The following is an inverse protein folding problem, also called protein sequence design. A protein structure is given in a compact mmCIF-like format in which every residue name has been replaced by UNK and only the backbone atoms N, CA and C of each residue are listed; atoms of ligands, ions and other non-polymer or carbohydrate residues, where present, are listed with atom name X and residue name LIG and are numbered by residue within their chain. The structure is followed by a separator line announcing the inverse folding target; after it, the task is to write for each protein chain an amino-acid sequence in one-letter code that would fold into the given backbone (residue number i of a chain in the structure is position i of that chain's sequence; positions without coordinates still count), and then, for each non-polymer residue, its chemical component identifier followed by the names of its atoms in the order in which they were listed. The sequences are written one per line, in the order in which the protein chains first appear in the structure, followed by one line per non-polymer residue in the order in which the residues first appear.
data_IF_920126030861
#
_entry.id   IF_920126030861
#
_cell.length_a   1.000
_cell.length_b   1.000
_cell.length_c   1.000
_cell.angle_alpha   90.00
_cell.angle_beta   90.00
_cell.angle_gamma   90.00
#
_symmetry.space_group_name_H-M   'P 1'
#
loop_
_entity.id
_entity.type
_entity.pdbx_description
1 polymer ?
#
# COMPACT_ATOMS: atom_id res chain seq x y z
N UNK A 1 0.20 -12.21 6.09
CA UNK A 1 -0.36 -13.52 5.02
C UNK A 1 0.47 -14.38 5.09
N UNK A 2 1.92 -14.03 4.01
CA UNK A 2 2.52 -14.91 3.42
C UNK A 2 2.46 -16.52 4.59
N UNK A 3 3.27 -15.83 5.82
CA UNK A 3 3.78 -16.71 6.96
C UNK A 3 2.54 -17.51 7.27
N UNK A 4 1.37 -16.70 7.24
CA UNK A 4 -0.02 -17.68 7.78
C UNK A 4 -0.56 -18.43 6.65
N UNK A 5 -0.19 -18.46 5.57
CA UNK A 5 -0.66 -19.29 4.37
C UNK A 5 0.35 -20.50 4.34
N UNK A 6 1.81 -20.23 4.67
CA UNK A 6 2.46 -21.61 4.81
C UNK A 6 2.35 -22.21 6.01
N UNK A 7 2.01 -21.08 6.59
CA UNK A 7 1.22 -22.30 8.28
C UNK A 7 0.28 -23.22 8.15
N UNK A 8 -0.33 -22.48 7.08
CA UNK A 8 -1.67 -23.77 6.68
C UNK A 8 -1.34 -24.35 5.67
N UNK A 9 -0.26 -24.93 5.42
CA UNK A 9 0.70 -25.52 4.17
C UNK A 9 0.53 -25.18 2.65
N UNK A 10 0.22 -24.08 2.35
CA UNK A 10 0.15 -23.38 1.20
C UNK A 10 1.71 -23.23 0.56
N UNK A 11 1.60 -23.23 -0.44
CA UNK A 11 3.14 -22.70 -1.24
C UNK A 11 2.50 -21.08 -1.56
N UNK A 12 3.38 -20.38 -1.49
CA UNK A 12 3.30 -19.30 -1.49
C UNK A 12 4.78 -18.63 -1.90
N UNK A 13 4.29 -17.39 -3.24
CA UNK A 13 4.91 -16.87 -3.88
C UNK A 13 4.67 -15.49 -4.10
N UNK A 14 5.74 -14.79 -3.71
CA UNK A 14 5.81 -13.42 -3.25
C UNK A 14 6.60 -12.39 -4.66
N UNK A 15 6.03 -11.45 -5.38
CA UNK A 15 6.87 -10.86 -6.74
C UNK A 15 6.35 -9.44 -6.54
N UNK A 16 6.66 -8.35 -7.13
CA UNK A 16 6.27 -6.86 -6.98
C UNK A 16 6.17 -6.94 -8.70
N UNK A 17 5.32 -5.83 -9.04
CA UNK A 17 5.16 -5.06 -10.49
C UNK A 17 5.44 -3.98 -10.32
N UNK A 18 6.37 -3.47 -8.93
CA UNK A 18 7.16 -2.19 -9.08
C UNK A 18 8.92 -2.38 -8.43
N UNK A 19 8.76 -2.22 -7.45
CA UNK A 19 10.34 -2.21 -7.04
C UNK A 19 10.22 -2.44 -5.03
N UNK A 20 10.55 -3.90 -4.73
CA UNK A 20 10.75 -4.23 -3.45
C UNK A 20 11.85 -4.44 -2.51
N UNK A 21 11.82 -4.14 -1.65
CA UNK A 21 13.49 -4.53 -0.49
C UNK A 21 13.58 -5.92 -1.14
N UNK A 22 14.92 -6.39 -1.38
CA UNK A 22 15.35 -8.19 -1.76
C UNK A 22 15.60 -8.46 -0.24
N UNK A 23 14.70 -9.51 -0.21
CA UNK A 23 14.81 -10.41 0.86
C UNK A 23 16.03 -10.74 1.22
N UNK A 24 16.33 -11.73 2.87
CA UNK A 24 17.76 -12.35 2.42
C UNK A 24 17.68 -14.15 2.40
N UNK A 25 16.35 -14.24 2.67
CA UNK A 25 16.20 -15.76 2.43
C UNK A 25 15.03 -15.47 1.32
N UNK A 26 14.52 -16.95 0.94
CA UNK A 26 13.89 -17.91 0.20
C UNK A 26 13.76 -16.88 -1.37
N UNK A 27 14.39 -15.95 -1.40
CA UNK A 27 14.94 -15.33 -2.95
C UNK A 27 15.34 -16.21 -4.04
N UNK A 28 14.37 -15.95 -5.39
CA UNK A 28 14.48 -16.09 -6.56
C UNK A 28 15.14 -14.72 -7.36
N UNK A 29 16.36 -15.02 -7.42
CA UNK A 29 16.49 -13.58 -8.53
C UNK A 29 17.50 -13.36 -9.77
N UNK A 30 16.87 -12.87 -10.90
CA UNK A 30 17.17 -13.67 -12.13
C UNK A 30 16.88 -14.60 -12.68
N UNK A 31 16.22 -15.74 -11.53
CA UNK A 31 16.06 -17.44 -11.98
C UNK A 31 14.97 -17.44 -13.08
N UNK A 32 14.58 -18.91 -12.91
CA UNK A 32 13.27 -19.57 -13.87
C UNK A 32 12.74 -20.09 -13.31
N UNK A 33 11.62 -20.11 -13.82
CA UNK A 33 10.37 -21.50 -12.88
C UNK A 33 11.00 -22.69 -12.36
N UNK A 34 11.65 -22.80 -12.83
CA UNK A 34 12.33 -24.74 -11.92
C UNK A 34 12.77 -24.09 -10.73
N UNK A 35 13.59 -22.88 -10.76
CA UNK A 35 14.25 -22.92 -9.13
C UNK A 35 13.21 -21.94 -8.59
N UNK A 36 12.12 -21.05 -8.87
CA UNK A 36 11.00 -20.93 -8.21
C UNK A 36 10.22 -21.66 -7.64
N UNK A 37 10.13 -23.12 -8.28
CA UNK A 37 9.64 -24.49 -7.90
C UNK A 37 10.50 -24.87 -6.90
N UNK A 38 11.41 -25.20 -7.34
CA UNK A 38 12.70 -25.81 -5.98
C UNK A 38 12.46 -25.10 -4.84
N UNK A 39 12.51 -23.95 -4.28
CA UNK A 39 12.27 -23.33 -3.47
C UNK A 39 11.16 -22.90 -2.90
N UNK A 40 10.19 -23.53 -3.14
CA UNK A 40 8.25 -23.42 -3.14
C UNK A 40 8.16 -24.43 -2.77
N UNK A 41 8.62 -25.76 -3.23
CA UNK A 41 8.84 -26.94 -2.70
C UNK A 41 9.64 -27.85 -1.18
N UNK A 42 10.41 -26.68 -1.11
CA UNK A 42 11.47 -27.42 0.08
C UNK A 42 11.24 -26.23 1.25
N UNK A 43 10.38 -25.15 0.91
CA UNK A 43 10.57 -24.31 1.63
C UNK A 43 8.85 -23.38 1.92
N UNK A 44 8.13 -23.81 1.24
CA UNK A 44 6.69 -23.18 1.01
C UNK A 44 6.77 -21.67 0.54
N UNK A 45 7.82 -20.97 0.62
CA UNK A 45 7.46 -19.74 0.45
C UNK A 45 8.45 -19.38 -0.16
N UNK A 46 8.32 -18.34 -1.66
CA UNK A 46 9.54 -18.21 -2.83
C UNK A 46 9.03 -16.53 -2.73
N UNK A 47 10.37 -15.44 -3.07
CA UNK A 47 10.06 -14.40 -3.23
C UNK A 47 11.04 -14.10 -4.78
N UNK A 48 9.73 -14.00 -5.97
CA UNK A 48 10.72 -13.70 -6.92
C UNK A 48 11.04 -12.07 -7.87
N UNK A 49 11.79 -12.22 -8.86
CA UNK A 49 12.75 -10.65 -9.08
C UNK A 49 13.53 -10.66 -9.93
N UNK A 50 13.72 -9.59 -10.52
CA UNK A 50 15.10 -9.18 -11.06
C UNK A 50 16.08 -8.13 -9.95
N UNK A 51 17.41 -8.27 -10.00
CA UNK A 51 18.13 -7.34 -9.42
C UNK A 51 17.77 -6.22 -9.76
N UNK A 52 17.64 -5.46 -9.21
CA UNK A 52 17.49 -3.83 -9.16
C UNK A 52 18.66 -3.24 -8.44
N UNK A 53 18.90 -1.98 -8.58
CA UNK A 53 20.11 -1.33 -7.54
C UNK A 53 19.24 -1.07 -5.99
N UNK A 54 20.60 -0.54 -5.13
CA UNK A 54 20.68 -0.29 -3.88
C UNK A 54 19.60 -1.22 -3.30
N UNK A 55 20.39 -2.58 -3.27
CA UNK A 55 19.37 -4.17 -2.70
C UNK A 55 18.27 -3.79 -2.89
N UNK A 56 17.75 -3.97 -3.98
CA UNK A 56 15.97 -4.00 -4.39
C UNK A 56 15.85 -5.24 -5.15
N UNK A 57 14.37 -5.61 -6.10
CA UNK A 57 14.45 -6.28 -6.67
C UNK A 57 13.34 -5.64 -7.62
N UNK A 58 12.94 -5.91 -9.06
CA UNK A 58 12.01 -5.36 -9.37
C UNK A 58 11.30 -6.69 -9.98
N UNK A 59 10.27 -6.51 -11.16
CA UNK A 59 8.87 -7.05 -12.15
C UNK A 59 10.02 -8.60 -12.30
N UNK A 60 9.40 -9.37 -12.32
CA UNK A 60 10.46 -10.72 -12.86
C UNK A 60 10.21 -10.72 -14.46
N UNK A 61 9.10 -9.93 -15.14
CA UNK A 61 8.25 -9.87 -16.76
C UNK A 61 7.20 -10.71 -16.46
N UNK A 62 6.51 -10.44 -17.02
CA UNK A 62 5.17 -11.06 -17.63
C UNK A 62 4.98 -12.62 -17.74
N UNK A 63 5.92 -13.21 -18.78
CA UNK A 63 6.55 -14.73 -18.97
C UNK A 63 6.44 -15.28 -17.35
N UNK A 64 7.67 -15.43 -16.97
CA UNK A 64 7.88 -15.58 -15.74
C UNK A 64 6.98 -15.48 -14.91
N UNK A 65 6.43 -14.53 -14.64
CA UNK A 65 4.98 -14.15 -13.57
C UNK A 65 4.01 -15.79 -13.93
N UNK A 66 3.38 -15.57 -15.23
CA UNK A 66 2.23 -16.16 -15.60
C UNK A 66 2.70 -17.73 -15.40
N UNK A 67 4.00 -18.02 -15.64
CA UNK A 67 4.20 -19.11 -15.28
C UNK A 67 4.56 -19.78 -13.54
N UNK A 68 5.35 -18.73 -13.24
CA UNK A 68 5.15 -19.05 -11.46
C UNK A 68 4.05 -19.11 -10.73
N UNK A 69 3.10 -18.39 -11.44
CA UNK A 69 1.68 -18.84 -10.58
C UNK A 69 0.93 -19.72 -10.83
N UNK A 70 1.30 -21.16 -12.02
CA UNK A 70 1.01 -22.19 -11.95
C UNK A 70 1.29 -22.85 -10.74
N UNK A 71 2.27 -22.42 -10.07
CA UNK A 71 3.27 -22.79 -9.14
C UNK A 71 3.14 -22.97 -7.86
N UNK A 72 1.98 -22.23 -7.22
CA UNK A 72 2.04 -21.66 -5.95
C UNK A 72 0.27 -21.71 -5.64
N UNK A 73 -0.26 -21.86 -4.74
CA UNK A 73 -1.42 -22.30 -3.84
C UNK A 73 -1.64 -20.25 -3.63
N UNK A 74 -0.76 -20.28 -3.46
CA UNK A 74 -1.40 -18.33 -3.18
C UNK A 74 0.09 -17.25 -4.07
N UNK A 75 -0.71 -16.02 -4.87
CA UNK A 75 0.59 -14.95 -5.36
C UNK A 75 0.09 -13.92 -4.51
N UNK A 76 0.69 -13.45 -3.86
CA UNK A 76 1.29 -12.28 -3.48
C UNK A 76 2.20 -10.80 -4.38
N UNK A 77 1.09 -10.11 -4.47
CA UNK A 77 1.84 -8.95 -5.44
C UNK A 77 1.92 -7.63 -4.88
N UNK A 78 3.35 -7.36 -4.75
CA UNK A 78 3.54 -5.90 -4.06
C UNK A 78 3.10 -5.09 -5.51
N UNK A 79 2.16 -4.31 -5.69
CA UNK A 79 1.59 -3.29 -6.69
C UNK A 79 1.58 -2.20 -6.75
N UNK A 80 2.30 -1.41 -5.42
CA UNK A 80 2.38 -0.24 -5.11
C UNK A 80 3.00 0.39 -3.91
N UNK A 81 4.72 0.28 -4.48
CA UNK A 81 5.01 0.44 -3.00
C UNK A 81 5.74 1.97 -2.78
N UNK A 82 4.84 2.22 -1.17
CA UNK A 82 4.78 3.16 -0.57
C UNK A 82 6.43 4.02 -0.17
N UNK A 83 7.08 3.13 0.01
CA UNK A 83 8.43 3.54 0.41
C UNK A 83 9.00 3.37 1.93
N UNK A 84 7.63 2.90 2.65
CA UNK A 84 7.53 2.33 3.93
C UNK A 84 6.86 3.79 4.56
N UNK A 85 6.38 4.46 3.63
CA UNK A 85 5.55 5.37 4.45
C UNK A 85 4.06 4.72 4.29
N UNK A 86 3.50 5.02 5.74
CA UNK A 86 2.14 4.44 6.10
C UNK A 86 0.77 4.79 5.04
N UNK A 87 1.15 6.33 4.88
CA UNK A 87 -0.15 6.38 3.47
C UNK A 87 1.18 6.89 2.19
N UNK A 88 0.10 6.22 0.87
CA UNK A 88 0.30 6.87 0.08
C UNK A 88 -0.91 7.28 -0.83
N UNK A 89 -0.65 8.40 -1.96
CA UNK A 89 -1.93 8.40 -3.14
C UNK A 89 -0.93 7.71 -4.46
N UNK A 90 -1.77 6.45 -5.33
CA UNK A 90 -1.01 6.63 -6.74
C UNK A 90 -0.88 7.55 -7.57
N UNK A 91 -0.28 7.64 -8.32
CA UNK A 91 0.04 8.50 -9.61
C UNK A 91 -0.86 7.48 -10.90
N UNK A 92 -0.54 8.25 -12.01
CA UNK A 92 -1.47 7.39 -12.99
C UNK A 92 -0.68 6.45 -13.51
N UNK A 93 -0.96 5.48 -14.00
CA UNK A 93 -0.45 4.21 -13.97
C UNK A 93 -0.09 3.22 -12.67
N UNK A 94 -0.45 3.96 -11.56
CA UNK A 94 -0.41 2.78 -10.41
C UNK A 94 -1.74 2.58 -9.88
N UNK A 95 -1.42 1.81 -9.50
CA UNK A 95 -0.96 0.59 -8.75
C UNK A 95 -1.09 0.12 -10.41
N UNK A 96 0.26 -1.05 -10.37
CA UNK A 96 0.21 -1.77 -11.53
C UNK A 96 -0.37 -3.11 -11.25
N UNK A 97 -1.60 -3.94 -11.39
CA UNK A 97 -2.15 -4.99 -11.30
C UNK A 97 -2.66 -5.66 -12.21
N UNK A 98 -1.96 -7.07 -11.72
CA UNK A 98 -2.36 -8.14 -12.93
C UNK A 98 -3.52 -8.34 -13.44
N UNK A 99 -3.66 -8.84 -14.62
CA UNK A 99 -5.06 -9.26 -14.65
C UNK A 99 -5.94 -10.16 -14.19
N UNK A 100 -4.90 -11.10 -13.79
CA UNK A 100 -5.40 -12.44 -12.96
C UNK A 100 -5.60 -12.23 -11.60
N UNK A 101 -6.18 -11.23 -10.90
CA UNK A 101 -5.84 -10.94 -9.45
C UNK A 101 -7.32 -11.10 -9.09
N UNK A 102 -7.13 -12.04 -8.05
CA UNK A 102 -8.56 -12.13 -7.75
C UNK A 102 -8.88 -11.55 -6.37
N UNK A 103 -7.56 -10.87 -6.10
CA UNK A 103 -8.40 -9.47 -4.75
C UNK A 103 -7.30 -8.38 -4.89
N UNK A 104 -8.01 -7.28 -4.43
CA UNK A 104 -6.62 -6.40 -4.05
C UNK A 104 -6.94 -5.55 -2.86
N UNK A 105 -5.78 -6.00 -1.82
CA UNK A 105 -5.88 -4.78 -0.97
C UNK A 105 -5.12 -3.33 -0.94
N UNK A 106 -5.87 -2.99 -0.21
CA UNK A 106 -5.37 -1.18 -0.23
C UNK A 106 -5.42 -0.99 1.26
N UNK A 107 -3.87 -0.53 1.28
CA UNK A 107 -3.66 -0.04 2.94
C UNK A 107 -2.68 0.94 2.93
N UNK A 108 -3.73 1.29 4.05
CA UNK A 108 -3.33 2.42 5.07
C UNK A 108 -2.81 2.27 6.07
N UNK A 109 -1.67 3.11 6.90
CA UNK A 109 -1.03 2.61 8.02
C UNK A 109 -1.73 3.47 9.14
N UNK A 110 -2.22 3.32 10.45
CA UNK A 110 -3.12 3.63 11.32
C UNK A 110 -1.89 4.45 12.16
N UNK A 111 -0.73 4.35 12.06
CA UNK A 111 0.18 5.02 12.33
C UNK A 111 0.18 6.56 11.72
N UNK A 112 -0.12 7.00 11.00
CA UNK A 112 -0.35 8.33 10.19
C UNK A 112 -0.88 9.15 10.86
N UNK A 113 -2.24 8.86 11.81
CA UNK A 113 -2.89 9.34 12.44
C UNK A 113 -2.09 10.85 13.68
N UNK A 114 -2.46 11.72 13.62
CA UNK A 114 -1.67 12.84 14.18
C UNK A 114 -0.58 13.25 13.51
N UNK A 115 -0.05 12.56 12.39
CA UNK A 115 1.74 13.03 12.07
C UNK A 115 1.59 14.24 10.89
N UNK A 116 2.32 15.07 10.40
CA UNK A 116 2.44 15.79 9.40
C UNK A 116 1.99 15.08 8.03
N UNK A 117 1.30 15.30 7.37
CA UNK A 117 1.10 14.20 5.87
C UNK A 117 2.42 14.49 5.07
N UNK A 118 3.71 15.40 5.17
CA UNK A 118 4.73 15.68 4.44
C UNK A 118 5.74 14.57 5.05
N UNK A 119 5.32 14.15 6.38
CA UNK A 119 6.48 13.24 6.93
C UNK A 119 5.74 11.37 6.56
N UNK A 120 4.51 11.20 6.77
CA UNK A 120 3.92 9.75 6.81
C UNK A 120 3.02 9.60 5.21
N UNK A 121 2.99 11.06 3.84
CA UNK A 121 2.18 10.47 2.79
C UNK A 121 3.23 10.30 1.78
N UNK A 122 3.52 9.28 1.25
CA UNK A 122 4.28 9.39 -0.30
C UNK A 122 2.93 10.19 -1.55
N UNK A 123 3.72 10.80 -2.13
CA UNK A 123 2.87 11.36 -3.36
C UNK A 123 2.26 12.64 -2.31
N UNK A 124 2.19 13.65 -2.09
CA UNK A 124 1.72 14.44 -1.08
C UNK A 124 0.64 15.30 -1.96
N UNK A 125 1.45 15.99 -3.48
CA UNK A 125 0.83 16.83 -4.23
C UNK A 125 -0.74 15.53 -4.50
N UNK A 126 -0.20 14.64 -5.13
CA UNK A 126 -1.76 13.95 -5.53
C UNK A 126 -2.24 13.80 -4.12
N UNK A 127 -2.38 13.61 -3.37
CA UNK A 127 -3.01 13.43 -1.67
C UNK A 127 -3.69 14.67 -1.32
N UNK A 128 -3.01 16.21 -1.72
CA UNK A 128 -3.58 17.60 -1.49
C UNK A 128 -4.76 17.52 -2.73
N UNK A 129 -4.35 17.32 -3.82
CA UNK A 129 -5.46 17.31 -5.04
C UNK A 129 -6.68 16.79 -4.70
N UNK A 130 -6.72 15.74 -4.42
CA UNK A 130 -7.73 14.68 -3.86
C UNK A 130 -8.07 15.41 -2.41
N UNK A 131 -7.48 15.69 -1.50
CA UNK A 131 -8.49 16.79 -0.08
C UNK A 131 -8.99 17.92 -0.71
N UNK A 132 -8.26 18.19 -1.93
CA UNK A 132 -9.10 19.49 -2.30
C UNK A 132 -10.33 19.37 -2.79
N UNK A 133 -10.69 18.51 -3.66
CA UNK A 133 -11.62 17.57 -4.95
C UNK A 133 -12.70 17.04 -3.48
N UNK A 134 -12.57 16.15 -2.49
CA UNK A 134 -13.04 15.32 -1.77
C UNK A 134 -13.12 15.41 -0.32
N UNK A 135 -11.92 16.31 0.40
CA UNK A 135 -11.99 16.08 1.60
C UNK A 135 -12.52 17.27 2.90
N UNK A 136 -12.43 17.27 3.74
CA UNK A 136 -13.23 18.25 4.61
C UNK A 136 -12.94 19.89 4.18
N UNK A 137 -13.58 20.89 4.64
CA UNK A 137 -13.63 22.53 4.00
C UNK A 137 -12.55 23.03 4.68
N UNK A 138 -12.13 22.32 5.77
CA UNK A 138 -10.58 23.33 5.91
C UNK A 138 -9.65 23.43 5.19
N UNK A 139 -9.85 22.92 3.73
CA UNK A 139 -8.91 22.97 2.65
C UNK A 139 -9.11 24.14 2.01
N UNK A 140 -10.05 25.12 2.30
CA UNK A 140 -10.69 26.29 1.51
C UNK A 140 -9.48 27.17 1.40
N UNK A 141 -9.18 27.28 0.61
CA UNK A 141 -7.69 28.18 0.38
C UNK A 141 -7.86 29.70 1.10
N UNK A 142 -7.07 29.81 2.18
CA UNK A 142 -6.63 31.48 2.78
C UNK A 142 -6.91 31.67 1.90
N UNK A 143 -6.46 31.67 0.61
CA UNK A 143 -6.16 33.26 -0.25
C UNK A 143 -7.34 33.94 -0.99
N UNK A 144 -8.32 33.77 -0.37
CA UNK A 144 -9.89 34.24 -1.10
C UNK A 144 -10.11 35.31 0.22
N UNK A 145 -9.28 35.24 0.98
CA UNK A 145 -9.66 36.56 2.30
C UNK A 145 -8.85 37.99 2.55
N UNK A 146 -7.41 38.06 1.42
CA UNK A 146 -6.58 38.87 1.67
C UNK A 146 -6.49 39.58 0.36
N UNK A 147 -6.87 40.78 0.49
CA UNK A 147 -6.49 41.65 -0.48
C UNK A 147 -5.26 42.11 -0.92
N UNK A 148 -4.81 42.67 -2.02
CA UNK A 148 -3.17 42.85 -2.60
C UNK A 148 -2.30 43.56 -1.83
N UNK A 149 -1.29 42.51 -1.00
CA UNK A 149 -0.53 43.54 -0.56
C UNK A 149 0.74 42.72 -0.80
N UNK A 150 1.98 43.43 -1.37
CA UNK A 150 2.96 42.56 -1.47
C UNK A 150 4.50 42.05 -0.71
N UNK A 151 3.67 41.94 0.50
CA UNK A 151 4.02 40.65 1.54
C UNK A 151 3.56 39.64 1.32
N UNK A 152 3.04 38.82 -0.24
CA UNK A 152 2.61 37.26 0.03
C UNK A 152 3.49 36.20 -0.45
N UNK A 153 4.42 36.45 -0.58
CA UNK A 153 5.85 35.56 -0.77
C UNK A 153 6.10 34.80 0.22
N UNK A 154 6.69 36.10 0.98
CA UNK A 154 6.84 35.46 2.13
C UNK A 154 6.44 34.58 2.99
N UNK A 155 5.24 34.77 3.42
CA UNK A 155 4.41 34.83 4.14
C UNK A 155 3.72 33.38 3.37
N UNK A 156 3.93 33.20 2.16
CA UNK A 156 3.17 31.97 1.36
C UNK A 156 4.44 30.85 1.78
N UNK A 157 5.42 30.77 1.76
CA UNK A 157 6.48 29.42 2.48
C UNK A 157 6.47 29.61 4.08
N UNK A 158 5.71 30.08 4.71
CA UNK A 158 5.63 29.76 6.33
C UNK A 158 4.05 29.30 6.56
N UNK A 159 2.78 29.74 5.34
CA UNK A 159 1.40 29.07 5.87
C UNK A 159 1.23 28.01 5.28
N UNK A 160 2.40 27.19 4.52
CA UNK A 160 1.72 25.60 3.81
C UNK A 160 1.04 25.24 5.70
N UNK A 161 0.06 25.89 6.19
CA UNK A 161 -0.29 24.90 7.83
C UNK A 161 -0.29 23.39 7.61
N UNK A 162 0.83 22.95 8.73
CA UNK A 162 1.23 21.81 8.92
C UNK A 162 -0.44 20.89 8.98
N UNK A 163 -0.40 19.99 7.30
CA UNK A 163 -1.08 19.08 7.10
C UNK A 163 -1.09 17.71 8.18
N UNK A 164 -1.93 17.60 9.44
CA UNK A 164 -1.82 16.78 10.33
C UNK A 164 -2.93 16.05 9.64
N UNK A 165 -3.02 14.31 9.54
CA UNK A 165 -3.43 13.51 9.32
C UNK A 165 -4.86 13.13 10.31
N UNK A 166 -6.06 13.64 9.90
CA UNK A 166 -7.02 12.67 10.94
C UNK A 166 -7.69 11.75 10.40
N UNK A 167 -8.87 11.07 11.16
CA UNK A 167 -9.20 9.94 10.68
C UNK A 167 -9.75 9.98 8.65
N UNK A 168 -10.89 11.53 8.93
CA UNK A 168 -11.32 11.52 8.06
C UNK A 168 -10.53 11.79 6.75
N UNK A 169 -9.34 12.23 6.97
CA UNK A 169 -8.43 12.40 6.00
C UNK A 169 -8.16 11.22 5.31
N UNK A 170 -7.56 10.42 6.07
CA UNK A 170 -7.39 8.65 5.85
C UNK A 170 -8.12 8.23 4.83
N UNK A 171 -9.29 8.55 5.70
CA UNK A 171 -10.92 7.50 4.59
C UNK A 171 -11.36 8.47 3.30
N UNK A 172 -11.01 9.52 3.21
CA UNK A 172 -10.77 10.53 2.08
C UNK A 172 -10.01 9.55 0.81
N UNK A 173 -8.63 9.50 1.26
CA UNK A 173 -7.15 9.04 0.49
C UNK A 173 -7.67 7.95 0.06
N UNK A 174 -8.23 6.62 0.51
CA UNK A 174 -8.04 5.08 0.51
C UNK A 174 -9.53 5.04 -0.60
N UNK A 175 -10.87 6.29 -0.62
CA UNK A 175 -11.83 5.72 -0.86
C UNK A 175 -11.52 6.34 -2.09
N UNK A 176 -11.26 7.52 -2.50
CA UNK A 176 -10.76 8.12 -3.62
C UNK A 176 -9.72 8.01 -4.53
N UNK A 177 -8.43 7.69 -3.72
CA UNK A 177 -7.34 6.96 -4.11
C UNK A 177 -7.43 5.93 -4.88
N UNK A 178 -8.03 5.18 -3.66
CA UNK A 178 -7.90 3.48 -4.30
C UNK A 178 -9.08 2.88 -4.76
N UNK A 179 -10.09 2.82 -3.70
CA UNK A 179 -11.15 1.69 -3.52
C UNK A 179 -12.36 2.03 -4.97
N UNK A 180 -12.60 3.42 -5.18
CA UNK A 180 -13.44 3.57 -6.23
C UNK A 180 -12.45 3.87 -7.26
N UNK A 181 -11.73 3.83 -7.51
CA UNK A 181 -10.63 3.85 -8.81
C UNK A 181 -10.49 2.70 -9.34
N UNK A 182 -9.86 1.93 -8.81
CA UNK A 182 -9.81 0.15 -8.62
C UNK A 182 -10.97 -0.35 -8.87
N UNK A 183 -12.14 -0.31 -8.29
CA UNK A 183 -13.55 -1.20 -8.42
C UNK A 183 -13.93 -0.90 -9.55
N UNK A 184 -13.41 0.57 -10.67
CA UNK A 184 -13.79 0.80 -11.51
C UNK A 184 -13.23 0.37 -12.70
N UNK A 185 -12.22 -0.14 -12.45
CA UNK A 185 -11.01 -0.54 -13.38
C UNK A 185 -11.05 -1.97 -13.26
N UNK A 186 -11.05 -2.47 -12.50
CA UNK A 186 -11.15 -4.10 -12.09
C UNK A 186 -12.71 -4.46 -12.03
N UNK A 187 -13.58 -4.79 -12.68
CA UNK A 187 -15.02 -5.07 -12.40
C UNK A 187 -14.91 -6.74 -12.07
N UNK A 188 -15.25 -7.02 -10.53
CA UNK A 188 -15.67 -8.64 -10.93
C UNK A 188 -14.21 -9.04 -9.96
N UNK A 189 -13.25 -7.97 -9.81
CA UNK A 189 -11.96 -8.36 -8.92
C UNK A 189 -12.67 -8.09 -7.42
N UNK A 190 -12.32 -8.61 -6.09
CA UNK A 190 -12.47 -7.97 -5.06
C UNK A 190 -11.76 -6.98 -4.00
N UNK A 191 -11.81 -5.65 -4.06
CA UNK A 191 -11.00 -4.59 -3.84
C UNK A 191 -11.75 -4.28 -2.03
N UNK A 192 -10.35 -4.67 -1.38
CA UNK A 192 -10.90 -4.69 0.05
C UNK A 192 -9.97 -3.20 0.80
N UNK A 193 -10.25 -2.38 1.56
CA UNK A 193 -9.66 -1.95 2.60
C UNK A 193 -9.46 -2.56 3.50
N UNK A 194 -8.16 -2.24 3.60
CA UNK A 194 -6.52 -2.62 4.98
C UNK A 194 -6.56 -0.89 5.58
N UNK A 195 -6.66 -1.06 6.82
CA UNK A 195 -6.17 -0.41 8.20
C UNK A 195 -5.18 -1.40 8.92
N UNK A 196 -3.88 -1.06 8.18
CA UNK A 196 -2.86 -1.52 8.87
C UNK A 196 -1.84 -1.18 10.24
N UNK A 197 -1.20 -1.95 10.89
CA UNK A 197 -0.83 -1.16 12.36
C UNK A 197 -1.31 -0.59 13.34
N UNK A 198 -2.81 -1.73 13.43
CA UNK A 198 -3.61 -1.57 14.13
C UNK A 198 -3.07 -2.29 15.45
N UNK A 199 -2.17 -2.51 16.51
CA UNK A 199 -1.70 -3.01 17.03
C UNK A 199 -2.21 -3.21 18.52
N UNK A 200 -3.51 -2.18 18.95
CA UNK A 200 -4.22 -1.99 20.45
C UNK A 200 -5.62 -2.76 19.33
N UNK A 201 -6.36 -3.12 20.92
CA UNK A 201 -7.70 -3.41 20.60
C UNK A 201 -8.69 -1.78 20.66
N UNK A 202 -7.84 -0.55 20.82
CA UNK A 202 -8.26 0.74 20.85
C UNK A 202 -8.19 1.16 18.90
N UNK A 203 -6.92 1.05 18.42
CA UNK A 203 -6.85 1.00 17.13
C UNK A 203 -7.41 -0.16 16.27
N UNK A 204 -7.24 -1.19 16.41
CA UNK A 204 -8.88 -2.06 16.04
C UNK A 204 -10.07 -1.51 15.71
N UNK A 205 -10.80 -1.18 17.42
CA UNK A 205 -11.93 -0.25 17.46
C UNK A 205 -12.15 0.99 16.11
N UNK A 206 -10.82 1.62 15.76
CA UNK A 206 -11.15 3.01 15.16
C UNK A 206 -11.05 2.35 13.88
N UNK A 207 -10.07 1.84 13.10
CA UNK A 207 -10.37 0.89 12.33
C UNK A 207 -11.63 0.03 11.52
N UNK A 208 -12.26 -0.08 12.71
CA UNK A 208 -13.42 -0.69 12.27
C UNK A 208 -14.81 0.54 12.06
N UNK A 209 -14.61 1.75 13.07
CA UNK A 209 -15.11 2.88 12.74
C UNK A 209 -15.42 3.70 11.41
N UNK A 210 -14.01 3.19 11.39
CA UNK A 210 -13.61 4.02 9.57
C UNK A 210 -13.78 3.21 8.29
N UNK A 211 -14.04 1.77 8.61
CA UNK A 211 -14.64 1.18 7.60
C UNK A 211 -16.13 1.48 7.71
N UNK A 212 -16.63 1.73 8.79
CA UNK A 212 -18.33 1.72 8.85
C UNK A 212 -18.14 3.07 8.13
N UNK A 213 -17.56 4.35 8.84
CA UNK A 213 -17.60 5.46 8.20
C UNK A 213 -17.51 5.58 6.93
N UNK A 214 -17.05 4.85 6.00
CA UNK A 214 -16.81 4.75 4.40
C UNK A 214 -17.93 4.20 3.96
N UNK A 215 -18.81 3.36 4.50
CA UNK A 215 -19.78 2.41 4.25
C UNK A 215 -19.31 1.14 3.29
N UNK A 216 -18.04 0.66 4.08
CA UNK A 216 -17.47 -0.48 3.85
C UNK A 216 -18.03 -1.76 4.51
N UNK A 217 -18.59 -3.08 4.00
CA UNK A 217 -18.94 -3.81 4.26
C UNK A 217 -18.21 -5.00 5.04
N UNK A 218 -16.78 -4.95 4.19
CA UNK A 218 -15.67 -5.90 4.27
C UNK A 218 -14.59 -4.92 4.12
N UNK A 219 -13.81 -5.70 5.26
CA UNK A 219 -12.09 -4.77 5.02
C UNK A 219 -11.87 -5.39 6.29
N UNK A 220 -9.85 -5.22 6.76
CA UNK A 220 -9.41 -5.68 7.43
C UNK A 220 -8.95 -4.65 8.42
N UNK A 221 -8.44 -5.12 9.89
CA UNK A 221 -7.23 -4.57 10.10
C UNK A 221 -6.57 -5.77 10.77
N UNK A 222 -5.12 -5.03 10.59
CA UNK A 222 -4.41 -5.79 10.60
C UNK A 222 -2.80 -4.82 11.88
N UNK A 223 -2.48 -6.07 12.55
CA UNK A 223 -1.41 -5.89 13.55
C UNK A 223 -0.24 -5.98 13.30
N UNK A 224 0.91 -5.77 14.51
CA UNK A 224 2.21 -5.87 14.57
C UNK A 224 2.66 -7.46 13.83
N UNK A 225 3.64 -7.69 13.31
CA UNK A 225 3.55 -9.39 13.24
C UNK A 225 4.49 -9.37 14.40
N UNK A 226 4.35 -11.03 15.11
CA UNK A 226 4.87 -11.31 16.27
C UNK A 226 6.46 -11.22 15.75
N UNK A 227 7.41 -10.40 16.75
CA UNK A 227 8.80 -10.33 16.53
C UNK A 227 9.66 -11.62 16.02
N UNK A 228 9.19 -12.51 16.26
CA UNK A 228 9.81 -14.70 15.84
C UNK A 228 9.15 -14.57 13.77
N UNK A 229 8.25 -13.90 13.89
CA UNK A 229 7.95 -13.94 12.36
C UNK A 229 8.56 -12.44 11.50
N UNK A 230 9.18 -11.49 12.01
CA UNK A 230 9.24 -10.38 11.47
C UNK A 230 10.89 -10.62 11.50
N UNK A 231 11.90 -11.25 12.41
CA UNK A 231 13.27 -11.77 12.47
C UNK A 231 13.55 -12.74 10.83
N UNK A 232 12.63 -13.66 10.54
CA UNK A 232 12.55 -14.21 9.69
C UNK A 232 12.61 -13.74 8.48
N UNK A 233 12.03 -12.46 7.83
CA UNK A 233 11.98 -11.73 6.81
C UNK A 233 13.05 -11.12 6.49
N UNK A 234 13.93 -10.73 7.28
CA UNK A 234 14.73 -9.72 6.99
C UNK A 234 16.07 -10.18 6.88
#
# INVERSE_FOLDING_TARGET
LAWEAVGRGLKVLVVTTTHMARPGAFGVFDGNAEEIRTVLERRGLAVAGRTAEKGKITFTGWELYKEACSLADLVLVEADGSRRLPLKVPRAGEPVIPDNTDMILCLNGLTSLGKRAEDCCLRLEEARALMKRYGRKMYEDSREQRGSGTDALELNAKHKADWIIQKEDMMTLMKHGYLLPLRAAHPGTEVLPVFNQADTPQEAALAGEMLEGMGETSGAASGQLDQDVSARLF
#
